data_IF_342626670922
#
_entry.id   IF_342626670922
#
_cell.length_a   1.000
_cell.length_b   1.000
_cell.length_c   1.000
_cell.angle_alpha   90.00
_cell.angle_beta   90.00
_cell.angle_gamma   90.00
#
_symmetry.space_group_name_H-M   'P 1'
#
loop_
_entity.id
_entity.type
_entity.pdbx_description
1 polymer ?
#
# COMPACT_ATOMS: atom_id res chain seq x y z
N UNK A 1 21.30 -14.87 4.12
CA UNK A 1 21.87 -13.45 4.81
C UNK A 1 21.31 -12.63 3.38
N UNK A 2 20.52 -11.87 3.76
CA UNK A 2 19.67 -10.50 2.72
C UNK A 2 21.25 -9.83 1.88
N UNK A 3 20.77 -9.76 0.49
CA UNK A 3 22.11 -9.17 -0.25
C UNK A 3 21.02 -7.46 0.28
N UNK A 4 22.09 -6.14 0.36
CA UNK A 4 21.97 -4.97 0.69
C UNK A 4 21.54 -4.04 -0.80
N UNK A 5 21.55 -3.39 -0.85
CA UNK A 5 20.67 -2.20 -2.04
C UNK A 5 22.47 -1.51 -1.79
N UNK A 6 22.80 -0.97 -3.17
CA UNK A 6 24.34 0.17 -3.05
C UNK A 6 23.81 1.26 -2.48
N UNK A 7 24.65 1.79 -1.50
CA UNK A 7 24.41 3.35 -1.33
C UNK A 7 24.02 4.17 -1.79
N UNK A 8 24.26 3.80 -3.86
CA UNK A 8 23.42 4.80 -4.26
C UNK A 8 22.15 4.92 -4.54
N UNK A 9 21.68 3.57 -4.51
CA UNK A 9 20.73 2.94 -4.87
C UNK A 9 19.26 3.47 -3.45
N UNK A 10 20.14 3.63 -2.41
CA UNK A 10 19.67 4.30 -1.25
C UNK A 10 19.04 4.95 -1.06
N UNK A 11 20.56 6.08 -1.67
CA UNK A 11 19.83 7.59 -1.61
C UNK A 11 19.28 7.77 -2.61
N UNK A 12 19.46 7.21 -3.78
CA UNK A 12 17.75 7.21 -4.93
C UNK A 12 16.43 7.10 -4.69
N UNK A 13 16.30 6.12 -3.78
CA UNK A 13 15.06 5.40 -3.33
C UNK A 13 15.02 7.04 -2.44
N UNK A 14 15.84 7.54 -1.47
CA UNK A 14 15.21 8.38 -0.53
C UNK A 14 14.84 10.17 -0.96
N UNK A 15 15.63 9.98 -1.79
CA UNK A 15 15.16 11.46 -2.46
C UNK A 15 14.12 10.92 -3.22
N UNK A 16 13.77 10.01 -4.20
CA UNK A 16 12.62 10.03 -4.86
C UNK A 16 11.18 10.20 -4.32
N UNK A 17 11.54 9.19 -2.96
CA UNK A 17 10.17 9.48 -2.25
C UNK A 17 10.57 10.87 -1.40
N UNK A 18 11.24 11.51 -1.76
CA UNK A 18 11.01 13.15 -0.87
C UNK A 18 10.67 14.17 -1.91
N UNK A 19 11.07 13.95 -2.85
CA UNK A 19 10.74 14.25 -4.47
C UNK A 19 9.13 14.48 -4.24
N UNK A 20 8.65 13.01 -4.58
CA UNK A 20 7.32 12.41 -4.49
C UNK A 20 6.18 13.21 -3.52
N UNK A 21 6.99 13.41 -1.98
CA UNK A 21 6.13 13.66 -1.08
C UNK A 21 5.51 15.52 -1.34
N UNK A 22 6.95 16.05 -1.96
CA UNK A 22 6.88 17.32 -2.48
C UNK A 22 6.07 17.66 -3.83
N UNK A 23 6.11 16.61 -4.21
CA UNK A 23 4.83 16.84 -5.58
C UNK A 23 3.39 16.44 -5.15
N UNK A 24 3.23 16.06 -4.14
CA UNK A 24 1.90 15.90 -3.69
C UNK A 24 1.23 17.25 -3.00
N UNK A 25 2.30 17.92 -2.36
CA UNK A 25 1.94 19.44 -2.25
C UNK A 25 2.20 20.43 -3.20
N UNK A 26 2.63 20.37 -4.29
CA UNK A 26 3.06 21.06 -5.72
C UNK A 26 1.85 21.23 -6.49
N UNK A 27 1.22 19.79 -6.78
CA UNK A 27 -0.12 19.52 -7.38
C UNK A 27 -0.91 20.46 -6.67
N UNK A 28 -1.52 20.84 -5.44
CA UNK A 28 -2.50 21.46 -5.22
C UNK A 28 -3.46 22.17 -6.15
N UNK A 29 -4.41 22.72 -6.61
CA UNK A 29 -5.07 23.28 -7.69
C UNK A 29 -5.53 24.76 -6.88
N UNK A 30 -5.67 24.41 -5.59
CA UNK A 30 -6.33 25.51 -4.63
C UNK A 30 -5.43 25.84 -3.50
N UNK A 31 -6.57 26.36 -2.56
CA UNK A 31 -5.99 26.72 -1.42
C UNK A 31 -5.64 25.74 0.05
N UNK A 32 -4.77 25.51 0.77
CA UNK A 32 -4.89 24.38 1.74
C UNK A 32 -5.54 24.83 3.11
N UNK A 33 -6.30 24.29 3.56
CA UNK A 33 -7.54 24.81 4.43
C UNK A 33 -7.25 23.16 5.42
N UNK A 34 -6.88 23.80 6.56
CA UNK A 34 -7.47 22.91 7.88
C UNK A 34 -9.04 22.41 8.72
N UNK A 35 -9.12 21.74 8.52
CA UNK A 35 -10.41 21.22 8.93
C UNK A 35 -10.61 19.98 10.19
N UNK A 36 -11.13 20.50 11.22
CA UNK A 36 -10.89 19.51 12.60
C UNK A 36 -12.56 18.68 12.91
N UNK A 37 -11.54 17.41 12.88
CA UNK A 37 -12.65 16.65 12.74
C UNK A 37 -13.05 15.31 14.03
N UNK A 38 -13.28 15.74 15.17
CA UNK A 38 -13.22 15.26 16.19
C UNK A 38 -11.90 15.65 16.63
N UNK A 39 -11.21 14.79 17.82
CA UNK A 39 -9.59 15.46 18.36
C UNK A 39 -9.00 15.56 16.93
N UNK A 40 -8.71 15.21 15.60
CA UNK A 40 -7.79 15.04 14.45
C UNK A 40 -8.10 16.20 13.95
N UNK A 41 -6.97 16.43 13.34
CA UNK A 41 -7.48 17.77 12.39
C UNK A 41 -6.62 17.13 10.61
N UNK A 42 -7.27 17.70 9.48
CA UNK A 42 -6.93 17.19 8.68
C UNK A 42 -7.07 18.06 7.33
N UNK A 43 -5.88 18.17 6.34
CA UNK A 43 -5.46 19.32 5.48
C UNK A 43 -6.52 18.88 4.08
N UNK A 44 -6.93 19.88 3.35
CA UNK A 44 -7.72 19.92 2.22
C UNK A 44 -7.41 21.01 1.53
N UNK A 45 -7.23 20.69 0.07
CA UNK A 45 -6.97 21.39 -1.10
C UNK A 45 -8.34 22.17 -1.79
N UNK A 46 -8.53 23.02 -0.70
CA UNK A 46 -10.14 23.93 -1.61
C UNK A 46 -10.25 24.49 -2.92
N UNK A 47 -10.89 24.29 -4.09
CA UNK A 47 -10.78 24.94 -5.37
C UNK A 47 -12.25 24.71 -5.66
N UNK A 48 -12.53 25.79 -7.07
CA UNK A 48 -13.72 25.51 -7.68
C UNK A 48 -12.97 25.33 -8.92
N UNK A 49 -13.93 24.64 -9.46
CA UNK A 49 -14.29 23.75 -10.43
C UNK A 49 -16.03 24.34 -11.25
N UNK A 50 -15.91 25.17 -12.09
CA UNK A 50 -17.26 25.50 -12.85
C UNK A 50 -17.79 26.14 -11.88
N UNK A 51 -19.02 26.11 -11.41
CA UNK A 51 -19.79 26.38 -10.76
C UNK A 51 -19.89 25.73 -8.75
N UNK A 52 -19.00 24.55 -8.64
CA UNK A 52 -18.84 23.92 -7.86
C UNK A 52 -17.67 24.17 -7.18
N UNK A 53 -17.35 24.41 -5.74
CA UNK A 53 -16.39 24.40 -4.80
C UNK A 53 -16.36 22.85 -4.37
N UNK A 54 -14.99 22.75 -4.50
CA UNK A 54 -14.74 21.22 -3.81
C UNK A 54 -13.74 21.24 -3.28
N UNK A 55 -13.38 20.05 -1.79
CA UNK A 55 -12.44 20.32 -1.14
C UNK A 55 -11.74 18.76 -1.39
N UNK A 56 -10.58 18.67 -1.60
CA UNK A 56 -9.35 17.49 -2.07
C UNK A 56 -9.07 16.92 -0.52
N UNK A 57 -9.08 16.24 -0.35
CA UNK A 57 -7.79 15.49 1.08
C UNK A 57 -6.63 15.76 0.48
N UNK A 58 -5.90 16.17 1.49
CA UNK A 58 -4.69 16.38 1.59
C UNK A 58 -3.76 15.07 2.53
N UNK A 59 -4.16 15.01 3.42
CA UNK A 59 -3.85 14.10 4.48
C UNK A 59 -3.95 14.62 6.11
N UNK A 60 -3.59 14.04 7.16
CA UNK A 60 -3.93 14.13 8.38
C UNK A 60 -2.72 15.05 8.72
N UNK A 61 -3.04 16.15 9.75
CA UNK A 61 -2.23 17.33 10.73
C UNK A 61 -1.25 16.72 10.76
N UNK A 62 0.37 17.14 10.48
CA UNK A 62 1.18 17.20 11.12
C UNK A 62 2.29 18.13 10.79
N UNK A 63 3.58 17.52 11.20
CA UNK A 63 4.77 18.59 11.22
C UNK A 63 5.46 19.09 10.26
N UNK A 64 5.14 17.54 9.67
CA UNK A 64 5.88 17.34 8.26
C UNK A 64 5.37 17.90 6.63
N UNK A 65 3.79 17.72 7.44
CA UNK A 65 2.88 17.92 6.16
C UNK A 65 2.95 19.69 6.09
N UNK A 66 2.85 19.83 7.74
CA UNK A 66 2.63 21.61 7.62
C UNK A 66 4.18 22.54 7.03
N UNK A 67 5.18 22.17 7.19
CA UNK A 67 6.34 22.47 6.40
C UNK A 67 6.53 22.41 5.53
N UNK A 68 5.69 21.21 4.47
CA UNK A 68 5.24 21.14 3.05
C UNK A 68 4.71 22.68 2.36
N UNK A 69 3.78 22.56 2.87
CA UNK A 69 2.44 23.55 2.54
C UNK A 69 3.13 24.90 2.87
N UNK A 70 3.88 25.48 4.08
CA UNK A 70 4.68 26.71 4.03
C UNK A 70 5.19 26.76 3.09
N UNK A 71 5.95 25.86 2.28
CA UNK A 71 6.97 26.00 0.86
C UNK A 71 6.34 25.43 -0.15
N UNK A 72 4.81 26.21 -0.35
CA UNK A 72 4.02 25.65 -1.53
C UNK A 72 4.11 26.06 -2.27
N UNK A 73 4.36 27.60 -2.37
CA UNK A 73 5.14 28.68 -3.95
C UNK A 73 6.29 27.78 -4.20
N UNK A 74 7.13 27.51 -3.39
CA UNK A 74 8.65 27.24 -3.82
C UNK A 74 8.52 25.80 -4.14
N UNK A 75 7.44 24.98 -3.82
CA UNK A 75 7.33 24.15 -4.47
C UNK A 75 7.00 23.92 -6.26
N UNK A 76 6.04 25.02 -6.56
CA UNK A 76 5.06 25.14 -7.43
C UNK A 76 6.36 25.50 -8.80
N UNK A 77 6.75 26.26 -8.27
CA UNK A 77 8.13 26.96 -8.91
C UNK A 77 9.37 25.96 -9.05
N UNK A 78 9.57 25.10 -8.81
CA UNK A 78 10.61 24.15 -8.48
C UNK A 78 10.20 22.66 -9.23
N UNK A 79 8.76 22.85 -9.27
CA UNK A 79 7.84 21.69 -9.75
C UNK A 79 8.62 20.59 -11.22
N UNK A 80 9.15 21.85 -12.04
CA UNK A 80 9.36 21.54 -13.40
C UNK A 80 10.93 20.58 -13.72
N UNK A 81 11.67 21.11 -12.49
CA UNK A 81 13.07 21.05 -11.82
C UNK A 81 12.48 19.36 -11.49
N UNK A 82 11.90 19.28 -10.27
CA UNK A 82 11.95 17.99 -9.48
C UNK A 82 11.38 17.11 -10.15
N UNK A 83 10.51 17.43 -11.60
CA UNK A 83 9.87 16.25 -12.62
C UNK A 83 11.42 15.37 -13.18
N UNK A 84 12.17 16.48 -13.92
CA UNK A 84 13.26 16.40 -14.36
C UNK A 84 14.61 14.66 -13.25
N UNK A 85 14.33 15.72 -12.48
CA UNK A 85 15.16 15.18 -11.00
C UNK A 85 14.36 13.35 -10.46
N UNK A 86 13.19 13.23 -10.38
CA UNK A 86 12.44 12.13 -10.23
C UNK A 86 12.63 11.12 -11.57
N UNK A 87 12.47 11.91 -13.13
CA UNK A 87 13.38 11.19 -13.91
C UNK A 87 14.58 10.50 -14.38
N UNK A 88 15.34 11.37 -13.28
CA UNK A 88 17.27 10.81 -13.30
C UNK A 88 17.25 9.75 -12.16
N UNK A 89 16.71 10.22 -11.18
CA UNK A 89 16.29 9.32 -9.83
C UNK A 89 15.86 7.56 -10.16
N UNK A 90 14.82 7.92 -11.09
CA UNK A 90 14.12 6.45 -11.76
C UNK A 90 15.25 5.60 -12.80
N UNK A 91 15.92 6.57 -13.64
CA UNK A 91 17.37 5.95 -14.49
C UNK A 91 18.11 5.39 -13.52
N UNK A 92 18.93 5.95 -12.61
CA UNK A 92 19.53 5.21 -10.87
C UNK A 92 19.10 4.02 -10.74
N UNK A 93 17.69 4.34 -10.21
CA UNK A 93 17.52 2.93 -9.67
C UNK A 93 17.36 1.65 -10.53
N UNK A 94 17.19 2.21 -11.83
CA UNK A 94 16.75 1.01 -12.66
C UNK A 94 18.16 0.77 -13.26
N UNK A 95 19.35 1.56 -13.59
CA UNK A 95 21.16 1.03 -13.14
C UNK A 95 21.21 0.19 -12.18
N UNK A 96 20.77 0.37 -10.92
CA UNK A 96 20.96 -0.33 -10.04
C UNK A 96 20.06 -1.57 -10.03
N UNK A 97 19.64 -1.93 -10.76
CA UNK A 97 18.69 -3.23 -10.97
C UNK A 97 17.64 -3.21 -10.15
N UNK A 98 17.03 -2.26 -9.26
CA UNK A 98 15.59 -2.20 -8.36
C UNK A 98 14.98 -2.85 -9.44
N UNK A 99 13.92 -3.67 -8.30
CA UNK A 99 12.76 -4.37 -9.03
C UNK A 99 11.65 -2.96 -9.43
N UNK A 100 11.67 -2.78 -10.84
CA UNK A 100 10.61 -1.84 -11.31
C UNK A 100 9.16 -3.02 -11.22
N UNK A 101 8.19 -1.99 -11.57
CA UNK A 101 6.70 -2.52 -12.05
C UNK A 101 6.85 -2.19 -13.45
N UNK A 102 6.23 -3.41 -13.51
CA UNK A 102 5.94 -3.86 -15.15
C UNK A 102 4.38 -2.77 -15.75
N UNK A 103 4.44 -2.88 -16.88
CA UNK A 103 3.27 -1.58 -17.99
C UNK A 103 1.93 -2.15 -17.10
N UNK A 104 1.69 -3.19 -16.94
CA UNK A 104 -0.16 -3.49 -16.56
C UNK A 104 -0.11 -2.66 -15.37
N UNK A 105 0.90 -3.63 -14.33
CA UNK A 105 0.78 -3.00 -13.19
C UNK A 105 0.99 -1.75 -12.82
N UNK A 106 1.87 -0.97 -13.55
CA UNK A 106 2.45 0.23 -12.98
C UNK A 106 1.40 1.07 -13.92
N UNK A 107 0.58 0.41 -14.74
CA UNK A 107 -0.42 2.02 -15.28
C UNK A 107 -1.83 1.77 -14.25
N UNK A 108 -2.11 0.72 -13.73
CA UNK A 108 -3.52 0.46 -13.01
C UNK A 108 -2.72 1.43 -11.87
N UNK A 109 -1.90 0.94 -10.93
CA UNK A 109 -1.58 1.78 -9.74
C UNK A 109 -1.45 3.13 -9.68
N UNK A 110 -0.51 3.81 -11.08
CA UNK A 110 0.00 5.22 -11.31
C UNK A 110 -1.96 5.58 -11.43
N UNK A 111 -2.50 5.07 -12.21
CA UNK A 111 -3.88 5.98 -12.37
C UNK A 111 -4.76 6.09 -11.14
N UNK A 112 -4.73 5.10 -10.11
CA UNK A 112 -5.43 4.95 -8.71
C UNK A 112 -4.91 5.67 -7.58
N UNK A 113 -3.48 5.67 -8.41
CA UNK A 113 -2.39 6.90 -7.18
C UNK A 113 -3.33 8.59 -7.96
N UNK A 114 -3.49 9.13 -9.21
CA UNK A 114 -3.68 9.91 -9.39
C UNK A 114 -5.41 9.87 -8.64
N UNK A 115 -6.16 9.14 -9.31
CA UNK A 115 -7.06 9.28 -8.68
C UNK A 115 -7.80 9.60 -7.44
N UNK A 116 -6.62 9.12 -6.67
CA UNK A 116 -6.65 9.44 -5.07
C UNK A 116 -6.65 8.66 -3.95
N UNK A 117 -6.67 7.36 -4.73
CA UNK A 117 -6.77 5.86 -3.76
C UNK A 117 -5.98 6.38 -2.75
N UNK A 118 -4.81 6.04 -2.89
CA UNK A 118 -3.84 5.78 -1.41
C UNK A 118 -3.57 7.69 -0.40
N UNK A 119 -4.26 8.48 -1.29
CA UNK A 119 -4.25 9.80 -0.44
C UNK A 119 -5.62 9.19 0.71
N UNK A 120 -6.55 8.90 0.14
CA UNK A 120 -8.14 8.77 1.26
C UNK A 120 -7.80 7.14 1.71
N UNK A 121 -6.37 7.01 1.82
CA UNK A 121 -6.32 5.34 2.93
C UNK A 121 -6.38 4.19 2.37
N UNK A 122 -6.73 3.96 0.88
CA UNK A 122 -6.43 2.92 0.26
C UNK A 122 -5.01 2.75 0.29
N UNK A 123 -4.93 1.24 0.68
CA UNK A 123 -3.41 0.64 0.96
C UNK A 123 -3.46 -0.51 0.11
N UNK A 124 -1.97 -0.40 -1.09
CA UNK A 124 -1.36 -1.51 -1.94
C UNK A 124 -1.00 -2.66 -1.01
N UNK A 125 -1.39 -4.00 -1.24
CA UNK A 125 -1.25 -5.31 -0.12
C UNK A 125 -0.49 -6.08 -1.42
N UNK A 126 -0.38 -7.45 -1.16
CA UNK A 126 -0.63 -8.03 -1.69
C UNK A 126 1.33 -8.10 -2.18
N UNK A 127 1.10 -9.17 -3.31
CA UNK A 127 2.67 -9.31 -3.93
C UNK A 127 3.26 -7.83 -4.44
N UNK A 128 2.33 -7.25 -4.90
CA UNK A 128 3.23 -5.99 -5.69
C UNK A 128 3.45 -4.68 -4.32
N UNK A 129 2.60 -5.14 -2.90
CA UNK A 129 3.61 -4.05 -1.81
C UNK A 129 4.77 -4.74 -1.19
N UNK A 130 4.88 -6.64 -1.53
CA UNK A 130 5.80 -6.64 -1.20
C UNK A 130 7.63 -6.12 -1.70
N UNK A 131 7.10 -6.26 -3.56
CA UNK A 131 7.95 -6.06 -4.32
C UNK A 131 8.71 -4.46 -3.69
N UNK A 132 8.03 -3.52 -2.83
CA UNK A 132 8.16 -1.77 -2.51
C UNK A 132 9.05 -2.18 -1.45
N UNK A 133 9.46 -3.23 -0.74
CA UNK A 133 10.16 -3.31 0.34
C UNK A 133 11.71 -3.72 0.49
N UNK A 134 12.03 -3.51 -1.48
CA UNK A 134 13.16 -3.93 -1.94
C UNK A 134 13.77 -2.49 -1.68
N UNK A 135 13.28 -1.24 -1.49
CA UNK A 135 13.91 -0.07 -1.73
C UNK A 135 13.89 0.51 0.10
N UNK A 136 12.70 0.31 0.22
CA UNK A 136 12.24 0.42 1.72
C UNK A 136 13.02 0.26 3.00
N UNK A 137 13.42 -1.19 2.83
CA UNK A 137 14.03 -1.81 3.45
C UNK A 137 16.10 -1.73 3.07
N UNK A 138 16.05 -1.39 1.95
CA UNK A 138 17.41 -0.98 1.27
C UNK A 138 18.40 -2.67 0.78
N UNK A 139 17.42 -3.75 0.60
CA UNK A 139 17.92 -5.21 0.60
C UNK A 139 17.53 -5.40 -1.03
N UNK A 140 17.81 -6.66 -1.60
CA UNK A 140 17.56 -7.04 -2.72
C UNK A 140 16.44 -8.03 -2.48
N UNK A 141 15.43 -8.36 -3.07
CA UNK A 141 14.63 -9.32 -3.39
C UNK A 141 14.77 -10.44 -4.36
N UNK A 142 14.92 -11.71 -4.05
CA UNK A 142 15.08 -12.82 -5.11
C UNK A 142 13.46 -12.90 -6.27
N UNK A 143 14.07 -13.61 -6.84
CA UNK A 143 12.99 -13.82 -7.93
C UNK A 143 11.99 -14.62 -7.62
N UNK A 144 12.27 -15.73 -6.90
CA UNK A 144 11.55 -16.48 -5.96
C UNK A 144 10.31 -15.78 -4.92
N UNK A 145 10.71 -15.17 -4.55
CA UNK A 145 10.25 -14.30 -3.25
C UNK A 145 9.11 -13.15 -4.44
N UNK A 146 9.88 -13.13 -4.92
CA UNK A 146 9.15 -11.37 -5.68
C UNK A 146 7.98 -11.91 -7.03
N UNK A 147 7.90 -13.44 -7.08
CA UNK A 147 7.34 -14.34 -8.49
C UNK A 147 6.30 -13.40 -8.50
N UNK A 148 6.06 -13.04 -9.99
CA UNK A 148 4.48 -11.66 -10.45
C UNK A 148 3.55 -12.65 -10.45
N UNK A 149 2.61 -11.86 -10.05
CA UNK A 149 1.22 -11.45 -10.04
C UNK A 149 0.63 -10.99 -10.56
N UNK A 150 -0.19 -10.74 -11.21
CA UNK A 150 -1.00 -9.74 -12.27
C UNK A 150 -2.27 -9.30 -11.71
N UNK A 151 -2.07 -9.95 -10.60
CA UNK A 151 -3.19 -9.18 -9.38
C UNK A 151 -2.91 -7.77 -8.19
N UNK A 152 -3.66 -7.10 -8.48
CA UNK A 152 -3.35 -6.15 -7.41
C UNK A 152 -4.54 -6.01 -6.50
N UNK A 153 -3.67 -5.59 -5.32
CA UNK A 153 -4.92 -6.16 -4.05
C UNK A 153 -4.89 -4.48 -3.48
N UNK A 154 -5.81 -3.61 -3.74
CA UNK A 154 -6.31 -2.46 -2.69
C UNK A 154 -7.40 -2.78 -1.59
N UNK A 155 -6.55 -2.27 -0.27
CA UNK A 155 -7.54 -2.73 1.02
C UNK A 155 -7.64 -1.18 1.63
N UNK A 156 -8.87 -1.24 2.25
CA UNK A 156 -9.07 0.25 2.50
C UNK A 156 -9.69 -0.10 4.24
N UNK A 157 -9.77 0.48 5.26
CA UNK A 157 -11.14 0.97 5.98
C UNK A 157 -12.29 1.38 5.33
N UNK A 158 -13.40 1.04 6.18
CA UNK A 158 -14.76 1.14 6.08
C UNK A 158 -14.70 2.77 6.95
N UNK A 159 -14.29 2.68 8.03
CA UNK A 159 -14.18 3.50 8.70
C UNK A 159 -13.53 5.03 8.35
N UNK A 160 -12.45 5.23 7.94
CA UNK A 160 -11.96 6.25 7.35
C UNK A 160 -12.70 7.11 6.69
N UNK A 161 -13.43 5.97 5.37
CA UNK A 161 -14.37 6.64 4.37
C UNK A 161 -15.11 7.14 4.96
N UNK A 162 -15.98 6.95 5.91
CA UNK A 162 -17.02 7.79 6.89
C UNK A 162 -16.66 8.94 7.65
N UNK A 163 -15.62 8.58 8.29
CA UNK A 163 -14.80 10.33 8.58
C UNK A 163 -14.57 11.34 8.38
N UNK A 164 -13.89 10.85 7.12
CA UNK A 164 -13.18 11.96 6.09
C UNK A 164 -14.60 13.04 5.23
N UNK A 165 -15.75 12.21 5.32
CA UNK A 165 -16.79 12.58 3.77
C UNK A 165 -16.23 12.20 2.91
N UNK A 166 -15.57 12.44 2.49
CA UNK A 166 -14.61 12.69 1.54
C UNK A 166 -14.74 11.40 0.28
N UNK A 167 -15.29 11.75 -1.38
CA UNK A 167 -14.83 10.61 -2.23
C UNK A 167 -13.71 11.12 -3.18
N UNK A 168 -13.44 9.43 -3.80
CA UNK A 168 -12.87 10.09 -5.03
C UNK A 168 -13.18 11.25 -6.05
N UNK A 169 -12.45 12.40 -6.42
CA UNK A 169 -12.97 13.06 -7.28
C UNK A 169 -13.33 12.49 -8.65
N UNK A 170 -12.38 11.10 -9.30
CA UNK A 170 -13.06 10.43 -10.19
C UNK A 170 -13.72 9.49 -9.43
N UNK A 171 -14.53 8.73 -9.88
CA UNK A 171 -15.06 7.79 -9.95
C UNK A 171 -14.05 6.62 -10.31
N UNK A 172 -13.40 5.50 -9.44
CA UNK A 172 -13.08 4.39 -10.11
C UNK A 172 -13.49 3.77 -10.95
N UNK A 173 -14.70 3.42 -11.19
CA UNK A 173 -15.87 3.44 -12.19
C UNK A 173 -15.01 3.54 -13.45
N UNK A 174 -15.14 4.99 -14.05
CA UNK A 174 -14.89 5.52 -15.38
C UNK A 174 -12.90 5.41 -15.03
N UNK A 175 -12.04 5.33 -14.09
CA UNK A 175 -10.78 5.64 -14.38
C UNK A 175 -10.85 4.13 -15.14
N UNK A 176 -11.26 2.84 -13.97
CA UNK A 176 -11.07 1.49 -14.47
C UNK A 176 -11.65 1.03 -16.07
N UNK A 177 -12.82 2.07 -16.49
CA UNK A 177 -13.40 1.95 -17.87
C UNK A 177 -12.33 2.44 -19.02
N UNK A 178 -12.03 3.56 -18.45
CA UNK A 178 -10.68 4.60 -19.52
C UNK A 178 -9.45 3.30 -19.46
N UNK A 179 -9.02 2.33 -18.55
CA UNK A 179 -7.96 1.34 -18.81
C UNK A 179 -8.42 0.30 -19.15
N UNK A 180 -9.65 0.14 -19.93
CA UNK A 180 -10.81 -1.47 -20.12
C UNK A 180 -10.51 -2.49 -19.48
N UNK A 181 -10.34 -1.71 -17.79
CA UNK A 181 -11.49 -2.73 -17.20
C UNK A 181 -12.91 -2.89 -17.31
N UNK A 182 -12.93 -4.24 -17.28
CA UNK A 182 -14.52 -4.58 -17.04
C UNK A 182 -14.56 -4.98 -15.42
N UNK A 183 -15.55 -4.87 -14.53
CA UNK A 183 -16.34 -5.17 -13.69
C UNK A 183 -16.40 -6.66 -13.62
N UNK A 184 -16.03 -7.41 -13.09
CA UNK A 184 -16.55 -8.62 -12.57
C UNK A 184 -17.54 -9.08 -11.94
N UNK A 185 -18.97 -9.05 -11.88
CA UNK A 185 -20.21 -9.30 -11.59
C UNK A 185 -19.91 -10.57 -10.37
N UNK A 186 -20.24 -10.11 -9.36
CA UNK A 186 -20.17 -10.98 -7.70
C UNK A 186 -21.63 -11.90 -8.28
N UNK A 187 -21.88 -12.64 -7.29
CA UNK A 187 -22.58 -13.78 -7.28
C UNK A 187 -23.91 -12.71 -6.33
N UNK A 188 -23.50 -12.02 -5.50
CA UNK A 188 -24.17 -11.38 -4.77
C UNK A 188 -25.04 -9.63 -5.26
N UNK A 189 -25.14 -10.29 -6.29
CA UNK A 189 -26.25 -8.81 -7.37
C UNK A 189 -25.00 -7.29 -8.03
N UNK A 190 -25.57 -6.91 -7.90
CA UNK A 190 -25.01 -5.67 -8.45
C UNK A 190 -23.62 -5.29 -7.74
N UNK A 191 -23.43 -5.69 -6.71
CA UNK A 191 -21.71 -5.29 -6.07
C UNK A 191 -20.71 -5.65 -6.90
N UNK A 192 -19.80 -4.75 -7.27
CA UNK A 192 -18.69 -4.91 -7.99
C UNK A 192 -17.16 -5.09 -7.13
N UNK A 193 -16.58 -5.78 -6.66
CA UNK A 193 -15.41 -5.75 -5.83
C UNK A 193 -14.21 -6.34 -6.22
N UNK A 194 -14.15 -6.64 -8.07
CA UNK A 194 -13.17 -7.33 -8.87
C UNK A 194 -13.43 -6.77 -10.28
N UNK A 195 -12.24 -5.86 -10.73
CA UNK A 195 -12.21 -5.79 -12.63
C UNK A 195 -10.91 -6.78 -12.98
N UNK A 196 -11.32 -6.96 -14.20
CA UNK A 196 -10.58 -7.59 -15.04
C UNK A 196 -10.08 -7.05 -16.31
N UNK A 197 -8.96 -6.82 -16.70
CA UNK A 197 -8.07 -6.29 -18.05
C UNK A 197 -8.47 -7.25 -19.02
N UNK A 198 -9.27 -7.20 -20.10
CA UNK A 198 -9.80 -8.39 -20.95
C UNK A 198 -8.00 -9.02 -21.75
N UNK A 199 -7.25 -8.06 -21.96
CA UNK A 199 -6.09 -8.34 -22.57
C UNK A 199 -4.78 -8.84 -22.07
N UNK A 200 -5.05 -8.50 -20.45
CA UNK A 200 -3.54 -8.88 -19.65
C UNK A 200 -3.67 -9.85 -18.49
N UNK A 201 -5.38 -10.31 -18.54
CA UNK A 201 -5.79 -10.75 -17.23
C UNK A 201 -5.65 -9.79 -16.36
N UNK A 202 -5.11 -8.71 -16.04
CA UNK A 202 -4.94 -8.27 -14.53
C UNK A 202 -5.86 -7.97 -13.82
N UNK A 203 -5.55 -8.39 -12.87
CA UNK A 203 -7.02 -8.32 -11.87
C UNK A 203 -6.73 -7.51 -10.58
N UNK A 204 -7.75 -6.52 -10.63
CA UNK A 204 -7.77 -5.15 -9.45
C UNK A 204 -9.11 -6.26 -8.27
N UNK A 205 -8.54 -6.72 -7.04
CA UNK A 205 -9.64 -6.49 -6.04
C UNK A 205 -9.36 -5.82 -5.27
N UNK A 206 -10.64 -5.26 -4.27
CA UNK A 206 -10.62 -4.32 -3.33
C UNK A 206 -11.35 -4.51 -1.76
N UNK A 207 -10.27 -4.68 -0.88
CA UNK A 207 -10.61 -5.34 0.46
C UNK A 207 -10.56 -4.83 1.69
N UNK A 208 -11.74 -5.29 2.64
CA UNK A 208 -11.44 -4.21 3.83
C UNK A 208 -11.59 -4.77 5.18
N UNK A 209 -11.52 -4.52 5.97
CA UNK A 209 -11.33 -5.32 7.40
C UNK A 209 -12.94 -6.05 7.76
N UNK A 210 -12.43 -7.34 7.85
CA UNK A 210 -13.72 -7.89 8.81
C UNK A 210 -13.68 -8.03 10.01
N UNK A 211 -14.59 -7.25 10.98
CA UNK A 211 -15.13 -7.46 12.67
C UNK A 211 -16.11 -8.51 12.79
N UNK A 212 -16.95 -9.11 11.84
CA UNK A 212 -18.00 -9.56 12.45
C UNK A 212 -17.69 -11.36 12.02
N UNK A 213 -18.64 -12.58 12.66
CA UNK A 213 -18.19 -13.67 12.70
C UNK A 213 -18.04 -13.95 11.56
N UNK A 214 -18.12 -14.04 10.05
CA UNK A 214 -18.34 -14.25 8.66
C UNK A 214 -17.52 -13.19 8.06
N UNK A 215 -17.08 -13.48 6.77
CA UNK A 215 -16.59 -12.39 5.86
C UNK A 215 -17.42 -12.58 4.45
N UNK A 216 -17.35 -11.51 4.23
CA UNK A 216 -18.23 -11.16 3.02
C UNK A 216 -18.60 -9.83 2.09
N UNK A 217 -19.40 -9.48 1.09
CA UNK A 217 -19.32 -8.58 0.70
C UNK A 217 -19.23 -7.05 1.65
N UNK A 218 -18.20 -5.81 1.37
CA UNK A 218 -19.50 -4.64 2.49
C UNK A 218 -18.93 -3.29 1.05
N UNK A 219 -19.49 -2.27 1.03
CA UNK A 219 -18.83 -0.83 0.50
C UNK A 219 -18.03 -0.28 0.92
N UNK A 220 -17.40 0.55 0.12
CA UNK A 220 -16.30 1.28 0.51
C UNK A 220 -16.92 2.81 -0.31
N UNK A 221 -17.66 3.92 0.65
CA UNK A 221 -18.26 4.92 -0.41
C UNK A 221 -17.48 5.49 -0.69
N UNK A 222 -16.26 5.96 -0.06
CA UNK A 222 -15.28 6.93 -0.53
C UNK A 222 -14.62 6.74 -1.73
N UNK A 223 -14.31 5.08 -2.22
CA UNK A 223 -13.72 4.59 -3.09
C UNK A 223 -14.53 4.51 -4.44
N UNK A 224 -16.04 4.38 -4.33
CA UNK A 224 -17.22 4.21 -4.93
C UNK A 224 -17.02 2.50 -5.41
N UNK A 225 -16.39 1.74 -4.34
CA UNK A 225 -16.85 0.19 -4.96
C UNK A 225 -16.91 -0.56 -4.09
N UNK A 226 -17.40 -1.77 -3.99
CA UNK A 226 -17.10 -3.21 -3.06
C UNK A 226 -16.40 -3.35 -2.58
N UNK A 227 -15.96 -4.22 -1.60
CA UNK A 227 -14.97 -4.61 -0.78
C UNK A 227 -15.37 -6.17 -0.41
N UNK A 228 -14.21 -7.01 -0.59
CA UNK A 228 -14.56 -8.59 -0.16
C UNK A 228 -13.89 -7.62 1.37
N UNK A 229 -14.80 -8.19 2.49
CA UNK A 229 -14.12 -8.10 3.88
C UNK A 229 -13.32 -9.48 4.39
N UNK A 230 -12.24 -9.25 4.74
CA UNK A 230 -11.14 -10.13 5.30
C UNK A 230 -10.83 -10.03 6.91
N UNK A 231 -11.04 -10.95 7.55
CA UNK A 231 -10.18 -10.85 8.94
C UNK A 231 -8.95 -10.43 8.98
N UNK A 232 -8.29 -10.25 9.94
CA UNK A 232 -6.97 -9.83 10.35
C UNK A 232 -6.24 -8.81 9.23
N UNK A 233 -7.21 -8.30 8.62
CA UNK A 233 -6.42 -7.57 7.65
C UNK A 233 -6.37 -5.93 8.23
N UNK A 234 -7.29 -5.91 9.43
CA UNK A 234 -7.01 -4.55 10.05
C UNK A 234 -5.93 -4.33 10.37
N UNK A 235 -4.89 -5.82 11.08
CA UNK A 235 -3.69 -5.27 11.42
C UNK A 235 -2.78 -4.82 10.59
N UNK A 236 -2.84 -5.79 9.39
CA UNK A 236 -1.68 -5.21 8.11
C UNK A 236 -1.99 -4.10 7.59
N UNK A 237 -3.17 -3.28 7.43
CA UNK A 237 -3.38 -1.81 6.86
C UNK A 237 -3.67 -0.96 7.85
N UNK A 238 -2.89 -1.49 9.48
CA UNK A 238 -2.95 -0.50 10.78
C UNK A 238 -1.22 0.91 10.21
N UNK A 239 -1.96 2.05 10.20
CA UNK A 239 -0.83 2.86 9.97
C UNK A 239 0.33 2.87 8.77
N UNK A 240 -0.14 2.77 7.73
CA UNK A 240 0.57 2.46 6.66
C UNK A 240 1.97 3.25 6.72
N UNK A 241 2.84 3.18 5.15
CA UNK A 241 3.57 4.04 5.42
C UNK A 241 3.60 4.48 3.34
N UNK A 242 4.24 5.64 3.49
CA UNK A 242 3.99 5.91 1.69
C UNK A 242 5.75 5.49 1.27
N UNK A 243 5.40 4.71 -0.18
CA UNK A 243 6.73 4.37 -0.81
C UNK A 243 6.87 5.05 -2.32
N UNK A 244 7.91 5.54 -2.75
CA UNK A 244 7.83 5.23 -4.49
C UNK A 244 7.03 3.95 -5.10
N UNK A 245 6.09 3.74 -5.76
CA UNK A 245 6.09 2.83 -6.61
C UNK A 245 7.10 3.52 -8.20
N UNK A 246 8.37 2.35 -8.68
CA UNK A 246 9.23 2.37 -9.33
C UNK A 246 8.24 2.01 -10.73
N UNK A 247 7.75 3.08 -11.47
CA UNK A 247 7.15 3.13 -12.78
C UNK A 247 6.95 4.54 -12.96
N UNK A 248 7.78 5.00 -14.77
CA UNK A 248 7.94 5.93 -15.30
C UNK A 248 8.70 7.00 -14.43
N UNK A 249 8.18 8.10 -14.10
CA UNK A 249 9.11 9.18 -13.14
C UNK A 249 8.96 8.77 -11.57
N UNK A 250 8.04 7.82 -11.08
CA UNK A 250 7.65 7.51 -9.71
C UNK A 250 6.27 7.94 -9.68
N UNK A 251 5.56 7.04 -8.66
CA UNK A 251 4.37 7.60 -7.88
C UNK A 251 4.52 7.49 -6.56
N UNK A 252 3.89 8.87 -5.39
CA UNK A 252 3.91 8.15 -4.37
C UNK A 252 2.49 7.31 -3.99
N UNK A 253 2.66 6.10 -3.56
CA UNK A 253 1.99 5.12 -3.11
C UNK A 253 1.42 4.98 -1.60
N UNK A 254 1.07 3.89 -1.61
CA UNK A 254 0.87 3.39 0.29
C UNK A 254 1.01 2.14 0.35
N UNK A 255 1.42 1.76 1.04
CA UNK A 255 1.51 -0.30 1.68
C UNK A 255 1.66 0.00 2.76
N UNK A 256 1.72 -1.55 3.45
CA UNK A 256 1.47 -1.57 4.97
C UNK A 256 3.12 -1.36 5.64
N UNK A 257 3.12 -1.70 6.84
CA UNK A 257 4.55 -1.79 7.28
C UNK A 257 5.44 -2.77 6.86
N UNK A 258 6.49 -2.61 7.14
CA UNK A 258 6.94 -4.38 6.28
C UNK A 258 6.64 -5.34 6.95
N UNK A 259 6.55 -5.34 8.34
CA UNK A 259 6.98 -5.74 10.59
C UNK A 259 5.42 -6.08 9.99
N UNK A 260 4.22 -5.58 9.65
CA UNK A 260 2.74 -5.98 9.49
C UNK A 260 2.75 -7.17 9.01
N UNK A 261 2.95 -6.86 7.47
CA UNK A 261 3.09 -7.83 6.35
C UNK A 261 3.74 -9.03 6.43
N UNK A 262 4.89 -9.24 7.58
CA UNK A 262 5.61 -10.71 7.44
C UNK A 262 4.80 -11.22 8.75
N UNK A 263 4.68 -10.29 9.70
CA UNK A 263 3.22 -11.16 10.74
C UNK A 263 1.78 -11.49 9.92
N UNK A 264 1.61 -10.64 9.63
CA UNK A 264 0.79 -11.10 8.78
C UNK A 264 0.32 -12.10 7.68
N UNK A 265 1.59 -12.23 6.94
CA UNK A 265 2.07 -13.42 6.11
C UNK A 265 2.08 -14.64 7.00
N UNK A 266 2.54 -14.94 7.99
CA UNK A 266 2.58 -16.23 8.99
C UNK A 266 1.08 -16.24 9.33
N UNK A 267 0.45 -15.72 9.36
CA UNK A 267 -1.46 -16.14 9.88
C UNK A 267 -1.86 -16.45 8.70
N UNK A 268 -1.76 -15.37 7.37
CA UNK A 268 -2.05 -15.97 6.54
C UNK A 268 -1.85 -17.33 5.77
N UNK A 269 -0.56 -18.00 5.70
CA UNK A 269 -0.38 -18.99 5.29
C UNK A 269 -1.12 -20.28 5.96
N UNK A 270 -1.23 -19.88 7.34
CA UNK A 270 -2.12 -21.25 7.77
C UNK A 270 -3.48 -21.38 7.35
N UNK A 271 -4.16 -19.98 6.87
CA UNK A 271 -5.57 -19.72 6.87
C UNK A 271 -5.43 -21.06 5.55
N UNK A 272 -4.50 -20.55 4.62
CA UNK A 272 -4.71 -21.51 3.32
C UNK A 272 -4.01 -22.97 3.17
N UNK A 273 -3.94 -23.37 4.45
CA UNK A 273 -2.76 -24.84 4.46
C UNK A 273 -4.03 -26.06 3.90
N UNK A 274 -5.29 -25.87 4.24
CA UNK A 274 -6.14 -27.29 3.43
C UNK A 274 -6.91 -27.09 2.07
N UNK A 275 -6.40 -25.66 1.33
CA UNK A 275 -7.31 -25.71 0.55
C UNK A 275 -6.19 -25.83 -1.15
N UNK A 276 -6.91 -25.59 -2.08
CA UNK A 276 -5.99 -25.72 -3.28
C UNK A 276 -4.79 -24.60 -3.50
N UNK A 277 -4.52 -23.69 -2.68
CA UNK A 277 -3.96 -22.20 -2.16
C UNK A 277 -2.34 -22.83 -1.59
N UNK A 278 -1.83 -24.19 -1.89
CA UNK A 278 -0.82 -24.65 -1.21
C UNK A 278 0.25 -24.18 -1.46
N UNK A 279 0.13 -23.72 -2.65
CA UNK A 279 1.39 -22.66 -3.87
C UNK A 279 1.75 -21.45 -2.52
N UNK A 280 0.08 -20.67 -2.53
CA UNK A 280 0.21 -19.57 -2.18
C UNK A 280 0.59 -19.60 -0.35
N UNK A 281 0.63 -20.78 0.04
CA UNK A 281 1.23 -20.87 1.55
C UNK A 281 2.39 -20.86 1.55
N UNK A 282 2.66 -21.63 0.34
CA UNK A 282 4.49 -21.51 0.58
C UNK A 282 5.35 -20.31 0.22
N UNK A 283 4.86 -19.47 -0.74
CA UNK A 283 4.72 -18.00 -1.04
C UNK A 283 4.80 -17.09 0.17
N UNK A 284 3.74 -16.89 0.68
CA UNK A 284 3.53 -16.38 2.22
C UNK A 284 4.50 -16.60 3.10
N UNK A 285 4.66 -17.82 3.30
CA UNK A 285 6.08 -18.27 4.42
C UNK A 285 7.41 -17.96 3.92
N UNK A 286 7.79 -17.79 2.82
CA UNK A 286 8.65 -17.49 2.01
C UNK A 286 8.70 -16.03 2.17
N UNK A 287 7.78 -15.32 2.04
CA UNK A 287 8.14 -13.83 1.91
C UNK A 287 7.94 -13.17 3.53
N UNK A 288 7.43 -14.08 4.47
CA UNK A 288 7.43 -13.65 6.02
C UNK A 288 9.14 -13.85 6.33
N UNK A 289 9.43 -15.05 5.99
CA UNK A 289 11.01 -15.95 5.92
C UNK A 289 11.54 -14.83 6.09
N UNK A 290 11.54 -13.94 4.34
CA UNK A 290 12.61 -12.89 4.22
C UNK A 290 12.38 -11.58 4.94
N UNK A 291 11.17 -11.16 5.31
CA UNK A 291 10.98 -10.05 5.93
C UNK A 291 11.51 -9.97 7.33
N UNK A 292 10.92 -11.35 7.97
CA UNK A 292 11.52 -11.38 9.56
C UNK A 292 13.03 -11.53 9.79
N UNK A 293 13.55 -12.15 8.39
CA UNK A 293 14.89 -12.34 8.87
C UNK A 293 15.81 -10.77 8.24
N UNK A 294 15.37 -9.80 7.63
CA UNK A 294 15.97 -8.77 7.48
C UNK A 294 15.32 -7.94 8.74
N UNK A 295 14.38 -7.59 8.84
CA UNK A 295 13.81 -6.96 10.28
C UNK A 295 14.89 -7.43 11.36
N UNK A 296 15.02 -8.46 11.49
CA UNK A 296 15.51 -9.29 13.27
C UNK A 296 16.70 -8.56 12.98
N UNK A 297 17.61 -8.04 12.00
CA UNK A 297 18.77 -7.57 11.69
C UNK A 297 18.35 -5.58 11.88
N UNK A 298 18.25 -5.28 10.81
CA UNK A 298 17.64 -3.56 10.44
C UNK A 298 16.89 -3.30 11.44
N UNK A 299 15.96 -3.63 12.34
CA UNK A 299 14.52 -2.77 12.58
C UNK A 299 13.75 -4.20 13.90
N UNK A 300 15.18 -4.36 15.01
CA UNK A 300 14.27 -5.56 15.71
C UNK A 300 12.97 -5.35 16.48
N UNK A 301 13.04 -3.89 16.81
CA UNK A 301 12.28 -3.68 17.89
C UNK A 301 10.67 -3.36 17.01
N UNK A 302 11.00 -2.75 15.87
CA UNK A 302 9.66 -2.81 15.29
C UNK A 302 9.12 -3.97 14.95
N UNK A 303 10.31 -5.02 14.72
CA UNK A 303 9.44 -6.71 14.29
C UNK A 303 9.04 -7.35 15.59
N UNK A 304 9.30 -6.80 16.67
CA UNK A 304 8.90 -7.35 18.02
C UNK A 304 7.98 -6.43 18.70
N UNK A 305 7.76 -5.16 18.65
CA UNK A 305 6.15 -4.18 18.76
C UNK A 305 4.83 -5.02 17.67
N UNK A 306 5.02 -5.68 16.60
CA UNK A 306 4.39 -6.37 15.27
C UNK A 306 4.01 -7.41 16.16
N UNK A 307 4.96 -8.14 16.26
CA UNK A 307 4.92 -9.68 16.05
C UNK A 307 3.74 -10.10 17.94
N UNK A 308 4.08 -8.65 18.68
CA UNK A 308 3.38 -8.46 20.38
C UNK A 308 2.41 -8.23 20.11
N UNK A 309 2.31 -7.38 19.32
CA UNK A 309 0.76 -6.75 19.13
C UNK A 309 -0.14 -8.07 18.50
N UNK A 310 0.32 -8.86 17.66
CA UNK A 310 -0.65 -9.69 16.95
C UNK A 310 -0.68 -11.01 17.94
N UNK A 311 0.42 -10.98 18.87
CA UNK A 311 -0.12 -12.21 20.29
C UNK A 311 -0.67 -11.94 21.14
N UNK A 312 -1.11 -10.94 21.08
CA UNK A 312 -2.07 -9.49 22.30
C UNK A 312 -3.43 -9.56 21.34
N UNK A 313 -3.73 -10.12 20.31
CA UNK A 313 -5.64 -9.99 19.72
C UNK A 313 -6.42 -10.98 19.78
N UNK A 314 -5.48 -12.19 20.46
CA UNK A 314 -6.17 -13.46 20.87
C UNK A 314 -5.64 -15.56 20.51
N UNK A 315 -6.59 -16.20 21.02
CA UNK A 315 -6.51 -17.42 21.31
C UNK A 315 -5.94 -17.81 19.49
N UNK A 316 -6.98 -17.15 18.57
CA UNK A 316 -7.00 -17.43 17.03
C UNK A 316 -5.76 -17.02 16.53
N UNK A 317 -5.56 -15.95 16.60
CA UNK A 317 -4.21 -15.32 16.04
C UNK A 317 -2.85 -16.16 17.26
N UNK A 318 -2.62 -16.34 18.15
CA UNK A 318 -1.91 -16.94 18.35
C UNK A 318 -1.48 -18.50 18.16
N UNK A 319 -2.62 -19.27 17.86
CA UNK A 319 -2.88 -20.75 17.13
C UNK A 319 -2.29 -20.83 15.71
N UNK A 320 -2.86 -19.64 15.27
CA UNK A 320 -2.82 -19.54 13.80
C UNK A 320 -0.81 -19.12 13.62
N UNK A 321 -0.42 -18.48 14.33
CA UNK A 321 1.33 -17.81 14.37
C UNK A 321 1.67 -19.30 14.41
N UNK A 322 1.33 -20.11 15.90
CA UNK A 322 1.93 -20.98 16.30
C UNK A 322 2.21 -22.03 15.73
N UNK A 323 0.86 -22.54 14.51
CA UNK A 323 0.81 -23.24 13.17
C UNK A 323 1.59 -23.21 12.40
N UNK A 324 2.00 -21.76 12.00
CA UNK A 324 2.95 -21.64 10.76
C UNK A 324 4.27 -21.70 11.08
N UNK A 325 4.44 -21.08 12.41
CA UNK A 325 5.88 -21.17 12.86
C UNK A 325 5.98 -22.51 13.72
N UNK A 326 5.48 -23.44 13.64
CA UNK A 326 5.82 -25.17 13.81
C UNK A 326 6.04 -25.49 13.02
N UNK A 327 6.22 -25.44 11.57
CA UNK A 327 7.01 -25.74 10.41
C UNK A 327 7.77 -24.38 9.86
N UNK A 328 8.36 -23.46 10.58
CA UNK A 328 9.85 -22.32 10.47
C UNK A 328 10.39 -22.75 11.73
N UNK A 329 11.30 -23.73 12.03
CA UNK A 329 11.99 -23.60 13.35
C UNK A 329 12.60 -22.95 13.19
N UNK A 330 13.60 -22.84 12.30
CA UNK A 330 14.84 -21.33 12.81
C UNK A 330 13.99 -20.12 12.78
N UNK A 331 13.10 -19.89 11.70
CA UNK A 331 12.09 -18.34 12.45
C UNK A 331 11.62 -18.30 13.33
N UNK A 332 10.85 -19.42 14.16
CA UNK A 332 10.38 -19.42 15.49
C UNK A 332 11.49 -18.76 16.37
N UNK A 333 12.77 -19.82 16.28
CA UNK A 333 13.92 -19.61 17.24
C UNK A 333 13.87 -17.72 17.06
N UNK A 334 14.25 -17.27 16.18
CA UNK A 334 14.75 -15.83 15.53
C UNK A 334 13.74 -15.10 16.46
N UNK A 335 12.40 -15.20 15.80
CA UNK A 335 11.27 -14.02 16.84
C UNK A 335 11.51 -14.67 18.03
N UNK A 336 11.95 -15.48 18.77
CA UNK A 336 11.73 -15.43 20.17
C UNK A 336 13.22 -15.28 20.94
N UNK A 337 14.00 -14.98 20.18
CA UNK A 337 15.35 -14.30 20.37
C UNK A 337 14.98 -12.33 19.89
N UNK A 338 14.23 -12.09 19.66
CA UNK A 338 13.68 -11.31 19.71
C UNK A 338 13.28 -10.40 20.94
#
# INVERSE_FOLDING_TARGET
>A
MAQHLSPVAVAAWTDLLRHLKDAAVSELRGVPRLKKVGQRAYWYDHFRIGDRTLDRYIGEDGEELRARLDRLEALREAEKQSQRERSRLMRILRAEGCLMTDRGSGQVISAMARAGVFRLGGTLVGTQAFRCYEGELGVRIGFDQAAMTDDIDIASFERLSLVLGDQVIEPLAEVFRELRFAPLPSVEGQRVWRWRQGEQQTLVEFLTPCFDGTEGLRDLPALGVSAQSLHYLNFLIAQPIRVPLLYRAGFLIQVPRPERYAIHKLIVADRRRDGPDTLKARKDRAQAEFLIEVLAEERPDELRDAYETAMAQGPSWRGRLAATLARMPDLRKRLAAL
#
